data_IF_477351859114
#
_entry.id   IF_477351859114
#
_cell.length_a   1.000
_cell.length_b   1.000
_cell.length_c   1.000
_cell.angle_alpha   90.00
_cell.angle_beta   90.00
_cell.angle_gamma   90.00
#
_symmetry.space_group_name_H-M   'P 1'
#
loop_
_entity.id
_entity.type
_entity.pdbx_description
1 polymer ?
#
# COMPACT_ATOMS: atom_id res chain seq x y z
N UNK A 1 -14.46 -4.79 -14.16
CA UNK A 1 -14.31 -3.69 -13.13
C UNK A 1 -12.92 -2.78 -13.19
N UNK A 2 -13.25 -1.80 -12.97
CA UNK A 2 -12.41 -0.72 -13.37
C UNK A 2 -11.72 -0.55 -12.09
N UNK A 3 -10.29 -1.37 -12.09
CA UNK A 3 -9.06 -0.94 -10.69
C UNK A 3 -8.72 0.04 -10.72
N UNK A 4 -8.69 0.75 -12.04
CA UNK A 4 -7.86 1.87 -12.06
C UNK A 4 -8.31 3.22 -10.75
N UNK A 5 -9.69 2.95 -10.39
CA UNK A 5 -10.23 3.82 -9.26
C UNK A 5 -9.26 3.55 -8.48
N UNK A 6 -9.57 2.20 -7.51
CA UNK A 6 -9.21 1.42 -6.68
C UNK A 6 -7.53 1.74 -6.41
N UNK A 7 -6.74 1.87 -7.31
CA UNK A 7 -5.36 1.98 -7.38
C UNK A 7 -5.24 3.23 -7.29
N UNK A 8 -5.90 4.10 -7.74
CA UNK A 8 -5.50 5.90 -7.05
C UNK A 8 -6.16 6.07 -5.96
N UNK A 9 -7.34 5.21 -5.18
CA UNK A 9 -7.43 5.32 -3.68
C UNK A 9 -6.27 4.48 -2.86
N UNK A 10 -5.92 3.50 -3.46
CA UNK A 10 -4.83 2.55 -2.30
C UNK A 10 -3.41 3.42 -2.67
N UNK A 11 -3.19 4.18 -3.65
CA UNK A 11 -2.05 5.18 -4.08
C UNK A 11 -1.82 6.33 -3.08
N UNK A 12 -3.51 6.94 -3.06
CA UNK A 12 -3.69 8.31 -2.39
C UNK A 12 -3.29 8.20 -0.71
N UNK A 13 -4.00 6.96 -0.43
CA UNK A 13 -3.81 6.52 1.33
C UNK A 13 -2.48 6.53 1.45
N UNK A 14 -1.66 4.98 0.58
CA UNK A 14 0.05 5.16 1.06
C UNK A 14 0.75 6.68 0.94
N UNK A 15 0.07 7.28 -0.07
CA UNK A 15 1.41 8.77 0.34
C UNK A 15 0.42 9.62 1.16
N UNK A 16 -0.54 9.59 1.81
CA UNK A 16 -0.52 10.40 3.20
C UNK A 16 -0.21 9.67 4.43
N UNK A 17 -0.27 8.19 4.09
CA UNK A 17 0.96 7.63 5.34
C UNK A 17 2.16 8.21 5.46
N UNK A 18 3.00 8.18 3.93
CA UNK A 18 4.28 8.32 3.73
C UNK A 18 4.23 9.86 4.54
N UNK A 19 3.41 10.92 3.78
CA UNK A 19 3.46 12.68 4.26
C UNK A 19 3.41 12.55 6.05
N UNK A 20 2.80 11.44 6.42
CA UNK A 20 2.86 11.40 8.22
C UNK A 20 3.93 10.78 8.90
N UNK A 21 5.20 10.37 7.96
CA UNK A 21 6.13 9.79 8.34
C UNK A 21 6.02 8.45 8.79
N UNK A 22 5.02 7.70 8.10
CA UNK A 22 5.03 5.93 7.74
C UNK A 22 5.91 5.52 7.48
N UNK A 23 6.52 4.82 7.79
CA UNK A 23 7.65 3.56 6.85
C UNK A 23 7.05 2.34 6.85
N UNK A 24 6.35 1.31 7.42
CA UNK A 24 5.56 0.93 7.84
C UNK A 24 4.45 0.94 7.65
N UNK A 25 3.33 0.24 6.23
CA UNK A 25 1.87 0.69 6.01
C UNK A 25 1.24 -0.82 6.25
N UNK A 26 0.27 -1.17 7.12
CA UNK A 26 -0.43 -2.70 7.23
C UNK A 26 -1.87 -1.87 6.32
N UNK A 27 -1.92 -3.35 5.87
CA UNK A 27 -3.31 -3.21 5.03
C UNK A 27 -4.58 -2.85 5.79
N UNK A 28 -4.62 -3.28 7.14
CA UNK A 28 -5.32 -3.19 7.84
C UNK A 28 -5.79 -1.56 7.98
N UNK A 29 -4.81 -0.43 7.56
CA UNK A 29 -4.83 0.60 8.08
C UNK A 29 -5.50 1.56 6.45
N UNK A 30 -4.73 0.73 5.69
CA UNK A 30 -5.23 1.24 4.56
C UNK A 30 -6.65 0.42 4.40
N UNK A 31 -6.99 -0.49 4.60
CA UNK A 31 -8.44 -0.55 5.03
C UNK A 31 -9.48 -0.10 5.80
N UNK A 32 -9.05 0.36 6.99
CA UNK A 32 -9.36 1.58 7.58
C UNK A 32 -9.93 3.27 7.12
N UNK A 33 -9.23 3.30 6.54
CA UNK A 33 -9.39 4.67 5.55
C UNK A 33 -9.89 4.71 4.55
N UNK A 34 -9.64 3.56 3.85
CA UNK A 34 -10.48 3.21 2.37
C UNK A 34 -11.90 2.57 2.49
N UNK A 35 -12.20 2.21 3.55
CA UNK A 35 -13.31 1.04 3.72
C UNK A 35 -13.46 0.05 2.19
N UNK A 36 -12.13 -0.53 1.83
CA UNK A 36 -12.23 -1.49 0.36
C UNK A 36 -11.88 -3.02 0.82
N UNK A 37 -12.50 -3.70 0.24
CA UNK A 37 -12.28 -4.95 0.54
C UNK A 37 -10.64 -5.20 1.01
N UNK A 38 -9.91 -5.92 1.99
CA UNK A 38 -8.86 -6.63 1.95
C UNK A 38 -8.15 -7.31 0.49
N UNK A 39 -8.86 -7.97 0.13
CA UNK A 39 -8.47 -8.90 -0.72
C UNK A 39 -8.18 -7.89 -2.14
N UNK A 40 -9.55 -6.81 -2.16
CA UNK A 40 -9.07 -6.34 -3.16
C UNK A 40 -7.90 -5.22 -3.46
N UNK A 41 -8.40 -4.92 -1.91
CA UNK A 41 -6.60 -4.10 -1.77
C UNK A 41 -5.42 -5.28 -2.19
N UNK A 42 -5.56 -6.41 -1.52
CA UNK A 42 -3.68 -7.08 -1.97
C UNK A 42 -4.16 -7.24 -3.31
N UNK A 43 -4.95 -7.22 -4.33
CA UNK A 43 -4.77 -7.63 -5.57
C UNK A 43 -4.71 -6.31 -6.28
N UNK A 44 -4.95 -4.72 -5.59
CA UNK A 44 -4.48 -3.88 -6.53
C UNK A 44 -2.70 -3.49 -6.25
N UNK A 45 -2.32 -3.68 -5.04
CA UNK A 45 -1.25 -4.11 -4.53
C UNK A 45 -0.14 -5.14 -5.54
N UNK A 46 -0.77 -6.18 -5.55
CA UNK A 46 0.05 -7.06 -6.57
C UNK A 46 -0.17 -6.53 -7.75
N UNK A 47 -1.02 -6.11 -8.64
CA UNK A 47 -1.44 -5.44 -9.96
C UNK A 47 -0.15 -4.11 -9.85
N UNK A 48 0.41 -3.40 -8.85
CA UNK A 48 1.59 -2.48 -9.00
C UNK A 48 1.16 -1.47 -9.33
N UNK A 49 1.48 -0.87 -7.40
CA UNK A 49 0.82 0.35 -7.52
C UNK A 49 2.76 1.86 -6.86
N UNK A 50 2.14 2.79 -6.86
CA UNK A 50 3.13 3.80 -7.23
C UNK A 50 3.34 3.55 -5.43
N UNK A 51 4.42 3.48 -5.22
CA UNK A 51 4.80 3.51 -3.68
C UNK A 51 5.65 4.56 -3.02
N UNK A 52 5.74 5.46 -2.00
CA UNK A 52 6.53 6.59 -2.01
C UNK A 52 7.89 6.09 -1.53
N UNK A 53 8.88 6.98 -1.72
CA UNK A 53 10.29 6.29 -0.93
C UNK A 53 10.47 5.87 0.10
N UNK A 54 9.78 6.94 0.75
CA UNK A 54 9.58 7.23 2.31
C UNK A 54 9.14 5.32 2.97
N UNK A 55 8.53 4.88 2.09
CA UNK A 55 7.99 3.58 2.83
C UNK A 55 8.90 2.44 2.12
N UNK A 56 9.15 1.69 3.57
CA UNK A 56 9.69 0.92 3.73
C UNK A 56 9.22 -0.51 2.94
N UNK A 57 7.71 -1.13 3.75
CA UNK A 57 7.32 -2.08 3.76
C UNK A 57 5.68 -1.90 3.83
N UNK A 58 4.93 -2.88 3.04
CA UNK A 58 4.09 -3.58 3.36
C UNK A 58 3.49 -4.41 3.69
N UNK A 59 2.40 -4.68 4.76
CA UNK A 59 2.34 -5.87 5.93
C UNK A 59 0.83 -6.24 5.76
N UNK A 60 0.50 -7.44 6.15
CA UNK A 60 -0.22 -8.07 6.32
C UNK A 60 -0.79 -9.07 7.14
N UNK A 61 -1.68 -8.93 8.23
CA UNK A 61 -1.20 -10.31 9.61
C UNK A 61 -0.04 -10.75 10.08
N UNK A 62 0.95 -8.98 9.87
CA UNK A 62 1.83 -10.04 10.26
C UNK A 62 3.24 -10.17 8.94
N UNK A 63 2.46 -10.39 8.22
CA UNK A 63 3.47 -10.83 6.87
C UNK A 63 3.81 -9.45 5.69
N UNK A 64 4.95 -9.43 5.63
CA UNK A 64 5.25 -8.99 4.71
C UNK A 64 4.91 -8.91 2.77
N UNK A 65 3.88 -8.39 2.48
CA UNK A 65 2.97 -8.05 1.21
C UNK A 65 4.01 -7.42 0.13
N UNK A 66 4.64 -6.71 0.30
CA UNK A 66 5.36 -5.13 -0.76
C UNK A 66 6.55 -5.37 0.30
N UNK A 67 8.10 -5.04 0.02
CA UNK A 67 9.22 -4.13 0.29
C UNK A 67 9.50 -3.78 -0.33
N UNK A 68 10.32 -2.38 -0.15
CA UNK A 68 11.13 -1.34 -1.10
C UNK A 68 12.26 -2.67 -1.26
N UNK A 69 12.47 -3.07 -2.72
CA UNK A 69 13.49 -4.15 -2.77
C UNK A 69 14.75 -2.54 -2.40
N UNK A 70 15.70 -2.84 -1.89
CA UNK A 70 16.90 -2.23 -1.54
C UNK A 70 17.70 -2.37 -3.02
N UNK A 71 17.63 -1.63 -4.08
CA UNK A 71 18.82 -1.02 -4.93
C UNK A 71 20.18 -1.47 -4.28
N UNK A 72 20.94 -2.56 -4.02
CA UNK A 72 22.22 -2.27 -4.05
C UNK A 72 22.98 -1.65 -5.02
N UNK A 73 23.61 -0.42 -4.49
CA UNK A 73 24.43 0.59 -5.67
C UNK A 73 25.60 -0.05 -5.47
#
# INVERSE_FOLDING_TARGET
>A
MDFEKYKKAVEKVIQRFADRGWEEIRVEEIWFETSLPIDLILEVINQGILIPSEVNSITHGGKVIWKKEEQEI
#
